data_IF_849030921424
#
_entry.id   IF_849030921424
#
_cell.length_a   1.000
_cell.length_b   1.000
_cell.length_c   1.000
_cell.angle_alpha   90.00
_cell.angle_beta   90.00
_cell.angle_gamma   90.00
#
_symmetry.space_group_name_H-M   'P 1'
#
loop_
_entity.id
_entity.type
_entity.pdbx_description
1 polymer ?
#
# COMPACT_ATOMS: atom_id res chain seq x y z
N UNK A 1 -8.51 -18.93 -28.62
CA UNK A 1 -9.95 -18.37 -28.09
C UNK A 1 -9.11 -16.64 -28.75
N UNK A 2 -10.04 -16.21 -29.58
CA UNK A 2 -10.56 -15.36 -30.51
C UNK A 2 -10.91 -14.34 -29.06
N UNK A 3 -10.35 -13.15 -29.15
CA UNK A 3 -9.81 -12.11 -28.12
C UNK A 3 -11.65 -11.67 -28.54
N UNK A 4 -12.42 -11.21 -27.42
CA UNK A 4 -13.54 -11.23 -27.36
C UNK A 4 -14.02 -9.49 -26.86
N UNK A 5 -13.97 -8.63 -28.29
CA UNK A 5 -13.35 -7.29 -28.51
C UNK A 5 -15.38 -6.59 -28.14
N UNK A 6 -15.42 -5.41 -27.39
CA UNK A 6 -16.10 -4.90 -27.01
C UNK A 6 -16.44 -3.63 -28.40
N UNK A 7 -17.90 -4.05 -28.46
CA UNK A 7 -18.90 -3.45 -29.57
C UNK A 7 -18.54 -2.44 -29.93
N UNK A 8 -18.50 -1.19 -28.85
CA UNK A 8 -17.84 0.26 -29.27
C UNK A 8 -16.25 0.42 -30.18
N UNK A 9 -15.56 -0.80 -30.14
CA UNK A 9 -14.27 -0.77 -30.47
C UNK A 9 -14.69 -1.16 -31.77
N UNK A 10 -15.49 -1.86 -31.96
CA UNK A 10 -15.64 -2.91 -33.38
C UNK A 10 -16.29 -1.81 -34.46
N UNK A 11 -17.64 -0.99 -33.78
CA UNK A 11 -18.37 0.41 -34.47
C UNK A 11 -17.07 1.35 -34.55
N UNK A 12 -16.12 2.49 -33.92
CA UNK A 12 -14.86 2.65 -34.32
C UNK A 12 -14.02 2.85 -34.94
N UNK A 13 -13.96 1.44 -35.58
CA UNK A 13 -13.58 1.37 -37.14
C UNK A 13 -13.75 0.19 -37.95
N UNK A 14 -14.41 0.53 -39.07
CA UNK A 14 -15.55 -0.74 -39.88
C UNK A 14 -14.48 -1.55 -40.57
N UNK A 15 -13.27 -1.01 -40.83
CA UNK A 15 -12.20 -2.02 -41.73
C UNK A 15 -11.45 -2.98 -40.45
N UNK A 16 -11.57 -2.94 -39.51
CA UNK A 16 -11.00 -3.44 -38.65
C UNK A 16 -12.44 -4.63 -37.85
N UNK A 17 -13.54 -3.83 -38.12
CA UNK A 17 -15.07 -4.96 -37.99
C UNK A 17 -15.32 -5.68 -39.12
N UNK A 18 -14.80 -5.41 -40.68
CA UNK A 18 -15.05 -6.57 -41.75
C UNK A 18 -13.89 -6.98 -41.49
N UNK A 19 -12.58 -7.78 -41.37
CA UNK A 19 -11.49 -7.90 -41.41
C UNK A 19 -11.81 -9.01 -40.03
N UNK A 20 -11.96 -8.58 -38.71
CA UNK A 20 -12.44 -9.51 -37.68
C UNK A 20 -13.55 -10.25 -37.90
N UNK A 21 -14.51 -10.29 -38.49
CA UNK A 21 -15.91 -11.09 -39.12
C UNK A 21 -15.38 -11.60 -39.95
N UNK A 22 -14.47 -11.46 -41.00
CA UNK A 22 -14.03 -12.03 -42.09
C UNK A 22 -13.02 -13.29 -42.01
N UNK A 23 -12.11 -13.20 -40.86
CA UNK A 23 -11.45 -13.70 -39.77
C UNK A 23 -11.81 -14.62 -39.03
N UNK A 24 -13.44 -14.64 -38.20
CA UNK A 24 -14.59 -15.09 -37.48
C UNK A 24 -15.25 -16.29 -38.32
N UNK A 25 -15.63 -15.44 -39.46
CA UNK A 25 -16.91 -16.21 -40.66
C UNK A 25 -15.79 -17.47 -41.33
N UNK A 26 -15.15 -17.14 -41.87
CA UNK A 26 -14.61 -17.69 -42.76
C UNK A 26 -13.01 -18.32 -42.72
N UNK A 27 -11.77 -17.58 -42.07
CA UNK A 27 -10.87 -18.20 -41.76
C UNK A 27 -10.51 -18.81 -40.37
N UNK A 28 -11.32 -18.81 -39.62
CA UNK A 28 -10.93 -19.20 -37.99
C UNK A 28 -12.34 -20.37 -37.33
N UNK A 29 -12.10 -21.20 -36.67
CA UNK A 29 -12.88 -21.63 -36.02
C UNK A 29 -13.43 -21.24 -34.86
N UNK A 30 -14.58 -21.24 -33.72
CA UNK A 30 -14.02 -20.42 -32.32
C UNK A 30 -12.97 -20.99 -31.46
N UNK A 31 -12.45 -21.64 -31.98
CA UNK A 31 -11.21 -21.42 -30.86
C UNK A 31 -9.70 -21.48 -31.16
N UNK A 32 -10.15 -20.61 -32.65
CA UNK A 32 -8.98 -19.91 -33.26
C UNK A 32 -8.20 -20.35 -34.07
N UNK A 33 -8.01 -21.95 -34.42
CA UNK A 33 -8.01 -23.09 -35.25
C UNK A 33 -7.93 -22.43 -36.83
N UNK A 34 -7.72 -22.99 -37.69
CA UNK A 34 -7.78 -21.91 -38.80
C UNK A 34 -8.87 -22.90 -39.58
N UNK A 35 -9.65 -22.25 -40.19
CA UNK A 35 -10.33 -23.70 -41.16
C UNK A 35 -9.49 -23.44 -42.74
N UNK A 36 -8.29 -24.02 -42.45
CA UNK A 36 -8.05 -24.76 -43.69
C UNK A 36 -8.53 -25.91 -44.32
N UNK A 37 -8.85 -25.76 -45.39
CA UNK A 37 -9.40 -26.79 -45.59
C UNK A 37 -9.08 -28.19 -45.43
N UNK A 38 -10.15 -29.48 -45.29
CA UNK A 38 -9.27 -30.42 -44.83
C UNK A 38 -8.77 -30.81 -46.30
N UNK A 39 -8.16 -30.59 -47.21
CA UNK A 39 -7.07 -30.80 -48.63
C UNK A 39 -5.83 -30.37 -47.65
N UNK A 40 -5.86 -28.60 -47.80
CA UNK A 40 -5.16 -28.27 -46.62
C UNK A 40 -3.84 -28.88 -45.86
N UNK A 41 -4.58 -29.05 -44.71
CA UNK A 41 -4.19 -29.78 -43.71
C UNK A 41 -3.57 -31.20 -43.85
N UNK A 42 -4.47 -32.12 -44.72
CA UNK A 42 -3.57 -33.21 -45.56
C UNK A 42 -2.19 -33.15 -46.21
N UNK A 43 -2.22 -31.68 -46.84
CA UNK A 43 -1.07 -31.90 -47.59
C UNK A 43 0.01 -31.37 -46.73
N UNK A 44 -0.12 -30.33 -46.11
CA UNK A 44 0.66 -29.97 -44.74
C UNK A 44 1.34 -31.13 -44.18
N UNK A 45 -0.18 -32.18 -43.66
CA UNK A 45 0.61 -33.11 -42.97
C UNK A 45 1.47 -34.01 -43.44
N UNK A 46 1.32 -33.95 -45.40
CA UNK A 46 2.26 -35.38 -45.84
C UNK A 46 3.39 -34.55 -46.76
N UNK A 47 3.62 -33.04 -46.38
CA UNK A 47 4.37 -32.55 -46.37
C UNK A 47 5.93 -32.69 -45.17
N UNK A 48 4.87 -32.37 -44.02
CA UNK A 48 5.63 -32.38 -42.47
C UNK A 48 6.55 -34.14 -42.45
N UNK A 49 5.58 -35.15 -43.06
CA UNK A 49 5.93 -36.35 -42.71
C UNK A 49 7.08 -36.82 -43.97
N UNK A 50 6.83 -36.07 -45.66
CA UNK A 50 8.11 -36.41 -46.08
C UNK A 50 9.46 -34.96 -45.18
N UNK A 51 9.34 -34.51 -44.77
CA UNK A 51 10.28 -33.45 -44.27
C UNK A 51 10.97 -34.35 -42.91
N UNK A 52 9.77 -34.88 -41.78
CA UNK A 52 10.80 -36.11 -41.13
C UNK A 52 11.73 -37.38 -41.63
N UNK A 53 11.15 -37.94 -42.88
CA UNK A 53 11.74 -38.67 -43.64
C UNK A 53 13.27 -38.00 -43.82
N UNK A 54 12.84 -36.65 -45.06
CA UNK A 54 14.20 -36.22 -45.48
C UNK A 54 15.23 -35.46 -43.98
N UNK A 55 14.76 -35.50 -42.91
CA UNK A 55 15.67 -34.94 -41.89
C UNK A 55 16.28 -36.12 -41.12
N UNK A 56 15.43 -37.53 -41.01
CA UNK A 56 16.19 -38.24 -40.63
C UNK A 56 17.27 -39.15 -41.94
N UNK A 57 16.79 -39.18 -42.84
CA UNK A 57 17.90 -39.49 -43.45
C UNK A 57 19.44 -38.69 -43.45
N UNK A 58 19.08 -37.33 -43.44
CA UNK A 58 20.24 -36.47 -43.62
C UNK A 58 20.90 -36.40 -42.45
N UNK A 59 20.06 -36.65 -41.24
CA UNK A 59 20.89 -36.52 -39.59
C UNK A 59 21.60 -38.22 -39.82
N UNK A 60 20.81 -39.13 -40.69
CA UNK A 60 21.68 -40.67 -40.43
C UNK A 60 22.92 -40.34 -41.32
N UNK A 61 23.06 -39.61 -42.47
CA UNK A 61 23.86 -39.73 -43.08
C UNK A 61 25.37 -38.75 -42.81
N UNK A 62 25.35 -37.51 -41.53
CA UNK A 62 25.85 -36.47 -41.20
C UNK A 62 26.30 -37.18 -39.47
N UNK A 63 25.53 -38.05 -38.72
CA UNK A 63 25.95 -39.03 -38.10
C UNK A 63 27.22 -39.85 -38.48
N UNK A 64 27.02 -41.02 -39.46
CA UNK A 64 27.64 -41.82 -40.43
C UNK A 64 28.95 -41.08 -40.65
N UNK A 65 28.16 -39.31 -41.21
CA UNK A 65 30.11 -38.99 -41.72
C UNK A 65 31.04 -38.61 -40.52
N UNK A 66 30.16 -37.70 -39.72
CA UNK A 66 31.28 -37.56 -38.45
C UNK A 66 31.82 -38.57 -37.77
N UNK A 67 31.24 -39.60 -37.59
CA UNK A 67 31.98 -40.84 -36.59
C UNK A 67 32.37 -41.66 -37.62
N UNK A 68 32.77 -41.55 -39.07
CA UNK A 68 33.67 -42.25 -40.20
C UNK A 68 34.80 -41.28 -39.85
N UNK A 69 34.73 -39.70 -39.85
CA UNK A 69 35.98 -39.36 -39.49
C UNK A 69 36.50 -39.43 -38.22
N UNK A 70 36.05 -39.85 -37.41
CA UNK A 70 36.78 -40.31 -35.83
C UNK A 70 37.31 -42.06 -35.82
N UNK A 71 36.81 -42.56 -36.92
CA UNK A 71 37.31 -44.04 -37.14
C UNK A 71 38.66 -43.95 -37.83
N UNK A 72 38.41 -43.02 -38.85
CA UNK A 72 39.92 -43.03 -39.63
C UNK A 72 41.25 -43.40 -38.90
N UNK A 73 41.56 -42.73 -37.49
CA UNK A 73 42.56 -43.09 -36.88
C UNK A 73 42.79 -44.38 -36.23
N UNK A 74 41.40 -45.13 -36.31
CA UNK A 74 42.11 -46.91 -36.04
C UNK A 74 41.80 -48.04 -37.70
N UNK A 75 42.19 -47.18 -38.54
CA UNK A 75 41.64 -48.33 -39.98
C UNK A 75 43.39 -48.12 -40.50
N UNK A 76 43.74 -49.29 -41.03
CA UNK A 76 44.98 -48.58 -42.06
C UNK A 76 44.60 -48.15 -42.78
N UNK A 77 46.35 -47.12 -43.53
CA UNK A 77 46.44 -46.31 -43.70
C UNK A 77 45.88 -46.48 -45.34
N UNK A 78 46.02 -47.20 -45.94
CA UNK A 78 45.41 -47.09 -47.32
C UNK A 78 44.42 -47.06 -47.45
N UNK A 79 43.22 -47.62 -46.65
CA UNK A 79 42.00 -47.13 -46.22
C UNK A 79 41.45 -45.87 -45.84
N UNK A 80 41.98 -45.20 -45.07
CA UNK A 80 42.13 -43.88 -44.44
C UNK A 80 42.43 -42.92 -45.65
N UNK A 81 42.99 -43.39 -46.75
CA UNK A 81 43.03 -42.05 -48.14
C UNK A 81 42.25 -42.12 -48.98
N UNK A 82 41.54 -43.92 -49.00
CA UNK A 82 40.47 -43.98 -49.52
C UNK A 82 39.02 -43.33 -49.30
N UNK A 83 38.96 -43.61 -48.09
CA UNK A 83 37.88 -42.70 -47.34
C UNK A 83 37.98 -41.27 -47.12
N UNK A 84 38.88 -40.72 -46.95
CA UNK A 84 39.28 -39.14 -47.28
C UNK A 84 38.99 -38.30 -48.87
N UNK A 85 39.55 -39.55 -49.98
CA UNK A 85 39.04 -39.32 -50.93
C UNK A 85 37.88 -39.24 -51.59
N UNK A 86 36.90 -40.35 -50.70
CA UNK A 86 35.40 -40.52 -50.92
C UNK A 86 34.47 -39.58 -50.05
N UNK A 87 35.55 -39.06 -48.47
CA UNK A 87 34.03 -37.71 -48.19
C UNK A 87 34.44 -36.80 -48.87
N UNK A 88 35.74 -36.17 -49.44
CA UNK A 88 35.75 -35.42 -50.94
C UNK A 88 34.88 -35.13 -52.24
N UNK A 89 35.06 -36.02 -52.87
CA UNK A 89 34.56 -36.78 -53.50
C UNK A 89 32.64 -36.06 -53.45
N UNK A 90 32.31 -36.58 -52.58
CA UNK A 90 31.30 -36.50 -52.70
C UNK A 90 30.47 -35.02 -52.22
N UNK A 91 31.76 -34.32 -51.67
CA UNK A 91 31.33 -32.88 -52.18
C UNK A 91 31.34 -31.82 -53.22
N UNK A 92 32.76 -32.77 -54.41
CA UNK A 92 32.76 -31.99 -55.49
C UNK A 92 31.95 -32.77 -56.61
N UNK A 93 31.64 -33.80 -56.53
CA UNK A 93 31.30 -34.29 -57.79
C UNK A 93 31.80 -35.43 -58.75
N UNK A 94 33.35 -35.68 -57.79
CA UNK A 94 34.52 -36.19 -58.68
C UNK A 94 34.16 -37.85 -58.60
N UNK A 95 34.40 -38.05 -59.76
CA UNK A 95 34.40 -40.00 -60.26
C UNK A 95 35.63 -40.62 -59.41
N UNK A 96 35.18 -41.50 -58.75
CA UNK A 96 36.27 -42.26 -58.22
C UNK A 96 36.91 -43.27 -59.37
N UNK A 97 38.28 -43.93 -58.94
CA UNK A 97 38.27 -45.32 -59.28
C UNK A 97 38.03 -46.22 -59.32
N UNK A 98 37.47 -47.09 -60.33
CA UNK A 98 36.94 -48.81 -60.01
C UNK A 98 37.63 -49.57 -59.54
N UNK A 99 39.08 -49.55 -58.96
CA UNK A 99 39.85 -49.83 -58.24
C UNK A 99 39.78 -49.38 -57.28
N UNK A 100 40.04 -48.14 -56.18
CA UNK A 100 39.66 -47.78 -55.37
C UNK A 100 37.97 -48.08 -54.89
N UNK A 101 36.65 -47.94 -55.65
CA UNK A 101 35.86 -48.67 -55.17
C UNK A 101 35.75 -50.14 -54.79
N UNK A 102 36.50 -51.01 -55.58
CA UNK A 102 37.14 -52.16 -55.14
C UNK A 102 37.50 -52.66 -53.59
N UNK A 103 38.75 -51.64 -53.62
CA UNK A 103 39.24 -51.83 -52.70
C UNK A 103 38.54 -51.26 -51.12
N UNK A 104 37.43 -49.85 -51.77
CA UNK A 104 36.54 -49.50 -50.42
C UNK A 104 35.70 -51.00 -50.38
N UNK A 105 35.02 -51.47 -51.11
CA UNK A 105 34.37 -52.59 -50.95
C UNK A 105 34.68 -54.13 -49.85
N UNK A 106 36.01 -54.06 -50.42
CA UNK A 106 36.36 -55.35 -49.63
C UNK A 106 37.02 -54.73 -47.95
N UNK A 107 37.11 -53.41 -47.31
CA UNK A 107 37.84 -53.20 -46.55
C UNK A 107 35.87 -52.42 -45.78
N UNK A 108 35.21 -52.34 -46.36
CA UNK A 108 34.12 -52.12 -45.97
C UNK A 108 33.82 -53.43 -44.67
N UNK A 109 33.74 -54.53 -44.22
CA UNK A 109 33.40 -55.08 -43.29
C UNK A 109 34.14 -54.38 -41.61
N UNK A 110 35.58 -54.15 -42.18
CA UNK A 110 36.07 -53.92 -41.21
C UNK A 110 35.70 -52.19 -40.91
N UNK A 111 35.13 -51.43 -41.48
CA UNK A 111 35.03 -50.05 -41.33
C UNK A 111 33.39 -50.54 -40.81
N UNK A 112 32.46 -51.16 -41.09
CA UNK A 112 31.79 -51.16 -40.39
C UNK A 112 31.30 -51.65 -38.85
N UNK A 113 32.70 -52.42 -38.74
CA UNK A 113 32.78 -53.18 -37.67
C UNK A 113 33.36 -52.07 -36.09
N UNK A 114 33.91 -51.25 -36.72
CA UNK A 114 34.88 -50.06 -36.09
C UNK A 114 33.69 -49.00 -36.01
N UNK A 115 32.58 -48.93 -36.86
CA UNK A 115 31.20 -47.44 -36.79
C UNK A 115 30.53 -48.17 -36.06
N UNK A 116 30.11 -49.44 -35.76
CA UNK A 116 29.27 -49.90 -35.14
C UNK A 116 29.56 -50.15 -33.62
N UNK A 117 31.36 -50.44 -33.34
CA UNK A 117 31.28 -50.49 -31.96
C UNK A 117 31.21 -48.67 -31.30
N UNK A 118 31.59 -47.81 -32.33
CA UNK A 118 31.39 -46.02 -31.50
C UNK A 118 29.83 -46.35 -31.63
N UNK A 119 29.58 -46.30 -32.83
CA UNK A 119 27.84 -46.09 -32.81
C UNK A 119 27.33 -47.07 -31.31
N UNK A 120 27.70 -47.96 -30.65
CA UNK A 120 26.99 -48.22 -29.50
C UNK A 120 27.63 -48.23 -28.58
N UNK A 121 28.86 -47.08 -28.17
CA UNK A 121 29.40 -46.59 -27.26
C UNK A 121 28.59 -45.33 -27.19
N UNK A 122 28.35 -44.91 -28.27
CA UNK A 122 27.74 -43.32 -28.45
C UNK A 122 26.18 -43.14 -27.58
N UNK A 123 25.50 -44.93 -28.26
CA UNK A 123 24.22 -44.59 -27.74
C UNK A 123 24.35 -45.24 -26.45
N UNK A 124 24.85 -46.00 -25.95
CA UNK A 124 25.42 -46.43 -24.04
C UNK A 124 25.56 -44.99 -23.52
N UNK A 125 26.76 -43.82 -24.02
CA UNK A 125 26.50 -42.65 -23.28
C UNK A 125 25.32 -41.87 -23.29
N UNK A 126 24.82 -42.10 -24.64
CA UNK A 126 22.91 -41.45 -24.30
C UNK A 126 22.25 -41.76 -23.94
N UNK A 127 22.27 -43.22 -23.82
CA UNK A 127 21.21 -43.55 -22.68
C UNK A 127 21.81 -43.47 -21.27
N UNK A 128 22.68 -43.71 -20.91
CA UNK A 128 23.23 -43.11 -19.90
C UNK A 128 22.84 -41.60 -19.01
N UNK A 129 23.14 -40.72 -20.24
CA UNK A 129 22.56 -38.94 -19.88
C UNK A 129 20.75 -39.40 -19.60
N UNK A 130 20.06 -39.51 -20.47
CA UNK A 130 18.86 -40.26 -20.33
C UNK A 130 18.35 -40.75 -19.20
N UNK A 131 18.77 -42.24 -18.62
CA UNK A 131 18.25 -42.90 -17.70
C UNK A 131 18.80 -42.53 -16.30
N UNK A 132 17.63 -41.23 -15.30
CA UNK A 132 18.08 -40.74 -13.89
C UNK A 132 18.07 -42.21 -13.28
N UNK A 133 19.33 -42.39 -12.35
CA UNK A 133 19.83 -43.03 -11.24
C UNK A 133 18.56 -44.69 -10.74
N UNK A 134 17.76 -44.95 -11.27
CA UNK A 134 16.71 -45.40 -11.12
C UNK A 134 16.75 -47.03 -11.79
N UNK A 135 17.29 -47.16 -13.20
CA UNK A 135 17.74 -48.13 -13.84
C UNK A 135 19.39 -48.61 -14.01
N UNK A 136 19.84 -49.24 -13.63
CA UNK A 136 21.29 -49.45 -13.77
C UNK A 136 21.66 -50.11 -15.38
N UNK A 137 20.66 -50.80 -15.85
CA UNK A 137 21.06 -50.89 -17.27
C UNK A 137 20.61 -50.22 -18.52
N UNK A 138 21.87 -49.24 -19.20
CA UNK A 138 21.62 -48.53 -20.27
C UNK A 138 21.25 -49.34 -21.25
N UNK A 139 20.40 -50.25 -22.17
CA UNK A 139 19.93 -50.72 -22.88
C UNK A 139 19.58 -49.73 -24.10
N UNK A 140 20.73 -49.74 -25.36
CA UNK A 140 19.99 -48.15 -26.49
C UNK A 140 19.10 -48.30 -26.92
N UNK A 141 18.37 -49.48 -27.19
CA UNK A 141 17.52 -49.98 -27.85
C UNK A 141 15.81 -49.43 -26.75
N UNK A 142 16.04 -49.03 -25.56
CA UNK A 142 14.85 -48.61 -24.88
C UNK A 142 15.04 -46.81 -24.91
N UNK A 143 16.15 -46.27 -25.50
CA UNK A 143 16.01 -45.14 -25.39
C UNK A 143 14.83 -44.01 -26.68
N UNK A 144 14.56 -44.79 -27.85
CA UNK A 144 13.60 -44.00 -28.56
C UNK A 144 12.47 -43.74 -27.31
N UNK A 145 11.89 -44.59 -26.80
CA UNK A 145 10.79 -44.84 -25.91
C UNK A 145 10.86 -43.97 -25.12
N UNK A 146 12.05 -43.92 -24.18
CA UNK A 146 12.28 -42.68 -22.83
C UNK A 146 12.83 -41.49 -23.58
N UNK A 147 12.82 -40.89 -24.50
CA UNK A 147 12.62 -40.20 -25.56
C UNK A 147 11.49 -39.45 -25.58
N UNK A 148 10.19 -40.06 -26.22
CA UNK A 148 8.98 -39.99 -26.97
C UNK A 148 8.63 -39.56 -25.27
N UNK A 149 8.53 -40.55 -24.04
CA UNK A 149 7.81 -40.21 -22.58
C UNK A 149 8.58 -38.99 -22.32
N UNK A 150 9.37 -38.56 -22.17
CA UNK A 150 10.30 -37.39 -21.50
C UNK A 150 9.94 -35.64 -23.17
N UNK A 151 9.40 -36.05 -24.24
CA UNK A 151 8.95 -35.28 -24.77
C UNK A 151 7.26 -34.68 -24.76
N UNK A 152 6.60 -36.33 -24.05
CA UNK A 152 5.39 -36.23 -23.67
C UNK A 152 5.38 -35.36 -22.21
N UNK A 153 6.01 -35.78 -21.75
CA UNK A 153 6.10 -34.86 -20.19
C UNK A 153 6.29 -33.32 -20.18
N UNK A 154 7.26 -32.94 -21.50
CA UNK A 154 7.39 -31.61 -21.65
C UNK A 154 6.71 -30.99 -21.84
N UNK A 155 5.78 -31.57 -22.92
CA UNK A 155 5.02 -30.83 -23.76
C UNK A 155 3.49 -31.03 -22.56
N UNK A 156 3.30 -32.04 -21.44
CA UNK A 156 2.51 -31.50 -20.05
C UNK A 156 2.58 -30.24 -19.72
N UNK A 157 3.92 -30.35 -19.23
CA UNK A 157 4.86 -29.19 -18.44
C UNK A 157 4.34 -27.88 -19.11
N UNK A 158 4.47 -27.77 -20.53
CA UNK A 158 4.51 -26.70 -21.19
C UNK A 158 3.18 -26.13 -21.41
N UNK A 159 2.33 -27.11 -21.32
CA UNK A 159 0.73 -26.90 -21.33
C UNK A 159 0.58 -26.30 -19.59
N UNK A 160 0.73 -26.96 -18.64
CA UNK A 160 0.46 -26.86 -17.45
C UNK A 160 0.67 -25.50 -17.67
N UNK A 161 2.31 -25.06 -17.75
CA UNK A 161 2.53 -23.69 -17.79
C UNK A 161 1.98 -22.28 -18.21
N UNK A 162 1.40 -22.83 -19.10
CA UNK A 162 0.67 -22.00 -20.28
C UNK A 162 -0.98 -21.37 -19.52
N UNK A 163 -1.41 -22.77 -18.96
CA UNK A 163 -2.47 -23.01 -18.37
C UNK A 163 -2.42 -22.00 -16.84
N UNK A 164 -1.28 -21.73 -16.31
CA UNK A 164 -0.86 -20.79 -14.76
C UNK A 164 -0.75 -19.62 -15.21
N UNK A 165 0.10 -19.36 -16.36
CA UNK A 165 -0.02 -18.11 -16.99
C UNK A 165 -0.91 -17.21 -17.82
N UNK A 166 -1.72 -17.80 -17.96
CA UNK A 166 -3.18 -17.45 -18.54
C UNK A 166 -4.18 -16.69 -17.27
N UNK A 167 -4.03 -18.42 -16.19
CA UNK A 167 -4.53 -17.48 -14.79
C UNK A 167 -4.23 -16.76 -14.26
N UNK A 168 -2.96 -16.82 -14.01
CA UNK A 168 -2.28 -15.59 -13.93
C UNK A 168 -2.15 -14.33 -14.05
N UNK A 169 -2.79 -13.98 -15.27
CA UNK A 169 -3.03 -12.80 -15.97
C UNK A 169 -4.76 -12.73 -15.82
N UNK A 170 -6.05 -13.65 -15.91
CA UNK A 170 -6.90 -12.95 -15.62
C UNK A 170 -7.48 -12.75 -14.21
N UNK A 171 -6.46 -13.35 -12.64
CA UNK A 171 -6.81 -12.69 -11.83
C UNK A 171 -6.00 -11.97 -11.61
N UNK A 172 -5.05 -11.22 -12.13
CA UNK A 172 -4.45 -9.30 -12.44
C UNK A 172 -5.61 -8.79 -12.88
N UNK A 173 -6.47 -8.93 -14.05
CA UNK A 173 -7.02 -7.86 -14.62
C UNK A 173 -8.52 -8.24 -13.99
N UNK A 174 -8.90 -9.41 -13.34
CA UNK A 174 -10.12 -9.11 -12.00
C UNK A 174 -9.53 -8.32 -10.78
N UNK A 175 -8.20 -8.05 -10.77
CA UNK A 175 -7.36 -7.08 -8.98
C UNK A 175 -7.95 -5.67 -9.98
N UNK A 176 -7.39 -5.31 -10.94
CA UNK A 176 -6.97 -3.85 -11.52
C UNK A 176 -8.50 -3.82 -11.79
N UNK A 177 -9.78 -4.95 -12.08
CA UNK A 177 -11.14 -4.32 -12.04
C UNK A 177 -11.45 -3.75 -10.49
N UNK A 178 -11.61 -4.67 -9.83
CA UNK A 178 -12.25 -4.02 -8.39
C UNK A 178 -11.19 -2.69 -7.73
N UNK A 179 -9.84 -2.54 -8.13
CA UNK A 179 -9.31 -1.38 -7.70
C UNK A 179 -9.88 -0.53 -8.11
N UNK A 180 -9.73 -0.35 -9.24
CA UNK A 180 -10.82 0.65 -10.25
C UNK A 180 -11.86 0.75 -9.54
N UNK A 181 -13.03 0.09 -9.26
CA UNK A 181 -14.36 -0.05 -8.69
C UNK A 181 -14.04 0.80 -7.51
N UNK A 182 -12.94 0.13 -6.54
CA UNK A 182 -12.83 0.91 -5.21
C UNK A 182 -12.49 2.35 -5.62
N UNK A 183 -11.68 2.49 -5.94
CA UNK A 183 -10.89 4.09 -6.31
C UNK A 183 -11.97 4.33 -6.46
N UNK A 184 -13.29 4.25 -7.60
CA UNK A 184 -14.39 4.84 -7.83
C UNK A 184 -15.51 5.68 -7.06
N UNK A 185 -15.39 4.59 -6.43
CA UNK A 185 -16.68 4.29 -5.26
C UNK A 185 -16.04 5.35 -3.83
N UNK A 186 -14.66 5.71 -3.87
CA UNK A 186 -13.99 6.19 -2.79
C UNK A 186 -14.49 7.30 -3.40
N UNK A 187 -14.00 7.86 -4.57
CA UNK A 187 -13.99 9.41 -5.28
C UNK A 187 -15.48 9.79 -5.17
N UNK A 188 -16.35 9.05 -5.30
CA UNK A 188 -17.90 9.33 -5.32
C UNK A 188 -18.11 9.63 -3.85
N UNK A 189 -17.78 8.79 -2.83
CA UNK A 189 -18.20 9.11 -1.22
C UNK A 189 -17.39 10.44 -1.02
N UNK A 190 -16.14 11.06 -1.58
CA UNK A 190 -15.37 11.68 -1.20
C UNK A 190 -16.09 13.20 -1.61
N UNK A 191 -16.83 12.93 -3.12
CA UNK A 191 -17.44 14.06 -3.51
C UNK A 191 -18.56 14.24 -2.68
N UNK A 192 -19.75 13.22 -2.13
CA UNK A 192 -20.38 13.44 -1.47
C UNK A 192 -20.39 14.04 -0.13
N UNK A 193 -19.40 13.58 0.56
CA UNK A 193 -19.31 13.73 2.24
C UNK A 193 -18.71 14.87 1.86
N UNK A 194 -17.14 15.45 1.54
CA UNK A 194 -16.88 16.94 1.23
C UNK A 194 -17.07 17.86 0.24
N UNK A 195 -17.92 17.38 -0.63
CA UNK A 195 -18.00 18.35 -1.71
C UNK A 195 -19.53 18.47 -1.99
N UNK A 196 -20.32 17.23 -1.17
CA UNK A 196 -21.67 17.33 -1.97
C UNK A 196 -22.85 17.64 -1.15
N UNK A 197 -24.35 17.99 -2.23
CA UNK A 197 -25.04 18.76 -1.65
C UNK A 197 -25.66 18.69 0.29
N UNK A 198 -25.14 17.58 0.86
CA UNK A 198 -25.27 16.93 2.16
C UNK A 198 -24.11 17.97 3.03
N UNK A 199 -23.38 18.14 2.42
CA UNK A 199 -22.23 18.85 3.37
C UNK A 199 -22.42 20.28 3.15
N UNK A 200 -22.61 20.72 1.81
CA UNK A 200 -23.46 21.99 1.73
C UNK A 200 -24.49 22.50 2.36
N UNK A 201 -25.70 21.72 2.26
CA UNK A 201 -26.59 21.79 3.02
C UNK A 201 -26.10 22.01 4.84
N UNK A 202 -26.05 21.09 5.18
CA UNK A 202 -25.10 21.39 7.02
C UNK A 202 -24.44 22.53 6.90
N UNK A 203 -23.31 23.04 6.02
CA UNK A 203 -22.84 24.25 6.39
C UNK A 203 -23.48 25.49 6.22
N UNK A 204 -24.28 25.51 5.10
CA UNK A 204 -25.60 26.37 5.23
C UNK A 204 -26.69 26.86 6.31
N UNK A 205 -26.78 25.28 6.92
CA UNK A 205 -27.45 25.32 7.74
C UNK A 205 -27.22 25.77 9.17
N UNK A 206 -26.01 25.46 9.77
CA UNK A 206 -24.75 25.84 10.78
C UNK A 206 -24.41 27.06 10.24
N UNK A 207 -24.37 28.13 9.30
CA UNK A 207 -24.05 29.63 9.19
C UNK A 207 -25.58 30.08 9.60
N UNK A 208 -26.47 29.65 8.77
CA UNK A 208 -27.76 30.34 9.46
C UNK A 208 -28.16 30.25 10.94
N UNK A 209 -27.70 29.30 11.72
CA UNK A 209 -28.32 29.21 13.27
C UNK A 209 -26.96 30.24 13.37
N UNK A 210 -25.86 30.29 13.25
CA UNK A 210 -25.30 31.35 13.98
C UNK A 210 -25.92 32.60 14.18
N UNK A 211 -25.96 33.12 12.16
CA UNK A 211 -26.77 34.07 12.28
C UNK A 211 -27.90 34.47 12.64
N UNK A 212 -28.68 33.48 13.18
CA UNK A 212 -30.34 33.46 13.66
C UNK A 212 -29.45 34.30 15.51
N UNK A 213 -28.75 33.05 15.79
CA UNK A 213 -27.74 33.46 17.36
C UNK A 213 -27.25 34.84 17.42
N UNK A 214 -26.33 35.54 16.21
CA UNK A 214 -26.30 37.09 16.54
C UNK A 214 -27.42 37.81 16.57
N UNK A 215 -28.31 37.33 15.73
CA UNK A 215 -29.48 38.18 16.14
C UNK A 215 -29.93 38.45 17.30
N UNK A 216 -30.16 36.89 17.60
CA UNK A 216 -30.91 37.28 19.00
C UNK A 216 -30.20 38.17 19.97
N UNK A 217 -29.04 37.88 20.11
CA UNK A 217 -27.72 38.71 20.72
C UNK A 217 -27.64 39.90 20.56
N UNK A 218 -28.19 40.28 19.51
CA UNK A 218 -28.33 41.95 19.28
C UNK A 218 -29.82 42.44 19.87
N UNK A 219 -30.70 41.52 19.84
CA UNK A 219 -32.28 41.63 20.14
C UNK A 219 -32.23 41.92 21.45
N UNK A 220 -31.38 40.59 22.02
CA UNK A 220 -31.59 40.82 23.74
C UNK A 220 -30.22 42.35 23.74
N UNK A 221 -29.48 42.73 23.68
CA UNK A 221 -29.14 43.75 23.88
C UNK A 221 -29.94 45.07 23.86
N UNK A 222 -30.46 45.36 22.79
CA UNK A 222 -31.39 46.32 22.70
C UNK A 222 -32.79 46.22 23.44
N UNK A 223 -33.07 44.80 23.81
CA UNK A 223 -34.10 45.04 24.50
C UNK A 223 -33.41 45.11 26.24
N UNK A 224 -32.15 44.50 26.67
CA UNK A 224 -31.55 45.58 27.52
C UNK A 224 -31.21 47.09 27.52
N UNK A 225 -30.85 47.67 26.84
CA UNK A 225 -31.00 48.72 26.69
C UNK A 225 -32.42 49.55 26.54
N UNK A 226 -33.39 48.90 26.38
CA UNK A 226 -34.73 49.67 26.27
C UNK A 226 -35.37 49.68 28.33
N UNK A 227 -34.93 48.33 28.48
CA UNK A 227 -35.23 47.97 29.83
C UNK A 227 -34.46 49.12 30.77
N UNK A 228 -33.42 49.21 30.63
CA UNK A 228 -32.28 50.26 31.12
C UNK A 228 -32.87 52.17 30.96
N UNK A 229 -33.42 51.99 30.17
CA UNK A 229 -33.63 53.23 29.78
C UNK A 229 -35.48 53.47 30.75
N UNK A 230 -35.91 52.56 30.41
CA UNK A 230 -37.43 52.29 31.39
C UNK A 230 -37.00 52.65 32.93
N UNK A 231 -36.40 52.01 33.48
CA UNK A 231 -35.58 52.07 34.65
C UNK A 231 -34.82 52.93 35.03
N UNK A 232 -33.66 53.52 34.29
CA UNK A 232 -33.01 54.92 34.77
C UNK A 232 -33.82 56.07 34.03
N UNK A 233 -35.28 56.50 34.40
CA UNK A 233 -35.95 57.97 33.50
C UNK A 233 -35.17 58.87 34.28
N UNK A 234 -35.27 60.15 33.96
CA UNK A 234 -34.56 61.39 33.83
C UNK A 234 -34.96 61.55 35.60
N UNK A 235 -36.10 61.16 36.02
CA UNK A 235 -36.65 61.05 37.69
C UNK A 235 -35.90 60.30 38.31
N UNK A 236 -35.48 58.91 38.23
CA UNK A 236 -35.00 58.09 39.16
C UNK A 236 -33.62 58.36 39.11
N UNK A 237 -33.12 59.01 37.54
CA UNK A 237 -31.56 59.65 37.96
C UNK A 237 -31.46 60.65 38.87
N UNK A 238 -32.46 61.57 38.64
CA UNK A 238 -32.21 63.02 39.57
C UNK A 238 -32.57 62.42 40.57
N UNK A 239 -33.56 61.74 41.29
CA UNK A 239 -33.31 60.68 42.95
C UNK A 239 -32.10 60.45 43.42
N UNK A 240 -31.68 59.25 42.24
CA UNK A 240 -30.32 58.72 42.63
C UNK A 240 -29.24 59.89 43.13
N UNK A 241 -29.17 60.75 42.37
CA UNK A 241 -28.31 61.89 42.53
C UNK A 241 -28.53 62.76 43.64
N UNK A 242 -29.79 63.12 44.19
CA UNK A 242 -30.48 63.76 45.45
C UNK A 242 -29.90 62.55 46.61
N UNK A 243 -30.03 61.61 46.51
CA UNK A 243 -30.06 60.84 47.56
C UNK A 243 -28.44 60.69 47.31
N UNK A 244 -27.36 60.49 46.82
CA UNK A 244 -25.91 60.39 46.84
C UNK A 244 -25.59 61.73 47.47
N UNK A 245 -26.35 63.32 47.72
CA UNK A 245 -25.73 64.03 47.96
C UNK A 245 -26.29 64.23 49.00
N UNK A 246 -27.18 63.30 49.58
CA UNK A 246 -27.91 63.13 51.09
C UNK A 246 -27.05 62.62 51.78
N UNK A 247 -25.91 61.57 50.97
CA UNK A 247 -25.31 60.73 51.84
C UNK A 247 -24.01 60.70 52.53
N UNK A 248 -23.75 62.01 51.14
CA UNK A 248 -22.26 62.70 51.38
C UNK A 248 -22.10 63.71 52.08
N UNK A 249 -23.43 64.40 52.23
CA UNK A 249 -23.93 65.25 53.35
C UNK A 249 -23.86 64.58 54.83
N UNK A 250 -24.67 63.04 54.91
CA UNK A 250 -24.99 63.15 56.40
C UNK A 250 -23.53 61.72 56.70
N UNK A 251 -22.34 61.57 56.09
CA UNK A 251 -21.23 61.22 56.45
C UNK A 251 -20.47 62.39 56.66
N UNK A 252 -20.61 63.67 55.96
CA UNK A 252 -19.77 64.34 56.65
C UNK A 252 -20.27 65.25 57.74
N UNK A 253 -21.70 65.01 58.21
CA UNK A 253 -22.23 65.10 59.33
C UNK A 253 -21.51 63.89 60.75
N UNK A 254 -21.88 63.10 60.38
CA UNK A 254 -21.32 61.91 61.18
C UNK A 254 -20.01 61.83 61.28
N UNK A 255 -18.98 62.32 60.50
CA UNK A 255 -17.61 62.58 60.80
C UNK A 255 -17.61 63.62 61.50
N UNK A 256 -18.08 64.73 61.73
CA UNK A 256 -18.28 66.14 62.09
C UNK A 256 -18.48 65.37 63.54
N UNK A 257 -19.45 64.54 64.18
CA UNK A 257 -20.02 64.24 65.51
C UNK A 257 -18.69 62.90 65.70
N UNK A 258 -18.19 62.17 65.20
CA UNK A 258 -16.89 61.08 65.44
C UNK A 258 -16.03 62.23 65.63
N UNK A 259 -15.59 62.74 64.89
CA UNK A 259 -13.95 64.37 65.74
C UNK A 259 -14.89 64.67 66.88
N UNK A 260 -15.96 65.52 67.41
CA UNK A 260 -16.64 66.20 68.72
C UNK A 260 -16.39 64.81 69.74
N UNK A 261 -16.82 63.56 69.14
CA UNK A 261 -17.14 62.60 70.35
C UNK A 261 -15.46 62.45 70.40
N UNK A 262 -14.56 62.06 69.68
CA UNK A 262 -13.43 61.94 69.70
C UNK A 262 -12.82 62.70 70.70
N UNK A 263 -12.70 64.18 70.21
CA UNK A 263 -12.43 65.95 70.95
C UNK A 263 -12.62 65.70 72.51
N UNK A 264 -14.28 65.32 73.00
CA UNK A 264 -14.53 65.04 74.19
C UNK A 264 -14.25 63.71 75.16
N UNK A 265 -13.79 62.95 74.49
CA UNK A 265 -13.19 61.75 75.17
C UNK A 265 -11.76 62.17 75.49
N UNK A 266 -10.89 63.04 74.50
CA UNK A 266 -9.85 63.31 74.49
C UNK A 266 -9.85 64.10 76.05
N UNK A 267 -10.83 65.03 76.22
CA UNK A 267 -10.94 66.37 77.36
C UNK A 267 -11.28 65.28 78.58
N UNK A 268 -12.03 63.74 78.00
CA UNK A 268 -12.39 63.59 79.58
C UNK A 268 -11.01 62.70 80.27
N UNK A 269 -10.22 62.22 78.79
CA UNK A 269 -8.52 61.63 79.21
C UNK A 269 -7.90 62.24 79.97
N UNK A 270 -8.23 63.73 79.68
CA UNK A 270 -7.08 65.11 80.54
C UNK A 270 -7.99 64.85 81.60
N UNK A 271 -9.34 64.80 81.89
CA UNK A 271 -9.68 65.16 83.13
C UNK A 271 -8.91 63.68 84.36
N UNK A 272 -9.32 62.69 83.46
CA UNK A 272 -8.80 61.19 84.32
C UNK A 272 -7.98 61.25 84.59
N UNK A 273 -6.58 62.10 84.29
CA UNK A 273 -4.90 61.95 84.62
C UNK A 273 -5.33 62.98 85.87
N UNK A 274 -5.95 64.01 85.85
CA UNK A 274 -5.76 64.78 87.11
C UNK A 274 -6.39 64.21 88.50
N UNK A 275 -7.85 63.70 87.98
CA UNK A 275 -8.54 62.87 88.66
C UNK A 275 -7.45 61.29 89.41
N UNK A 276 -7.02 60.76 88.60
CA UNK A 276 -5.50 59.71 89.27
C UNK A 276 -4.86 60.46 90.05
N UNK A 277 -4.23 61.55 89.68
CA UNK A 277 -3.18 62.30 90.77
C UNK A 277 -4.48 62.67 92.43
N UNK A 278 -5.26 63.42 92.10
CA UNK A 278 -6.18 63.50 93.28
C UNK A 278 -6.46 62.36 94.13
N UNK A 279 -7.07 60.97 93.48
CA UNK A 279 -7.06 60.00 94.07
C UNK A 279 -5.82 59.57 94.94
N UNK A 280 -4.73 59.68 93.92
CA UNK A 280 -2.97 59.02 94.70
C UNK A 280 -3.13 59.99 96.17
N UNK A 281 -3.48 61.79 96.41
CA UNK A 281 -3.03 61.93 97.23
C UNK A 281 -4.16 62.12 98.79
N UNK A 282 -5.66 61.48 98.03
CA UNK A 282 -6.51 61.10 98.69
C UNK A 282 -6.19 59.79 99.45
N UNK A 283 -5.53 58.77 99.17
CA UNK A 283 -5.27 57.86 99.01
C UNK A 283 -3.75 57.89 100.89
N UNK A 284 -2.98 59.15 100.31
CA UNK A 284 -2.52 59.12 101.15
C UNK A 284 -2.57 59.74 102.38
N UNK A 285 -3.24 60.56 102.70
CA UNK A 285 -4.35 61.31 103.30
C UNK A 285 -5.37 60.64 104.31
N UNK A 286 -5.68 59.43 104.07
CA UNK A 286 -6.22 58.04 104.62
C UNK A 286 -5.36 57.61 105.50
N UNK A 287 -3.92 57.12 104.85
CA UNK A 287 -2.60 56.21 105.29
C UNK A 287 -2.34 57.08 106.63
N UNK A 288 -2.16 58.51 106.23
CA UNK A 288 -1.97 59.29 107.46
C UNK A 288 -2.60 59.57 108.57
N UNK A 289 -4.56 59.60 108.34
CA UNK A 289 -5.56 59.21 108.89
C UNK A 289 -5.35 58.18 110.08
N UNK A 290 -5.32 57.06 109.22
CA UNK A 290 -5.15 55.68 109.65
C UNK A 290 -4.01 55.81 110.80
N UNK A 291 -2.58 56.17 110.82
CA UNK A 291 -1.50 56.43 111.36
C UNK A 291 -1.37 56.98 112.93
N UNK A 292 -2.24 58.38 112.22
CA UNK A 292 -2.52 59.59 113.46
C UNK A 292 -3.55 58.66 114.33
N UNK A 293 -4.53 57.55 113.77
CA UNK A 293 -5.35 57.53 114.81
C UNK A 293 -4.42 56.17 115.51
N UNK A 294 -3.53 55.21 115.00
CA UNK A 294 -2.74 54.46 115.40
C UNK A 294 -2.31 54.83 116.99
N UNK A 295 -1.47 56.16 116.37
CA UNK A 295 -0.71 56.63 117.48
C UNK A 295 -1.55 57.57 118.26
N UNK A 296 -2.42 58.15 118.46
CA UNK A 296 -3.39 58.33 119.44
C UNK A 296 -3.55 57.51 120.22
N UNK A 297 -4.21 55.79 119.54
CA UNK A 297 -4.47 54.65 120.54
C UNK A 297 -3.27 54.48 120.77
N UNK A 298 -2.01 54.32 120.78
CA UNK A 298 -0.91 54.23 121.28
C UNK A 298 -0.62 55.09 122.70
N UNK A 299 -0.67 56.17 122.80
CA UNK A 299 -0.33 57.55 124.14
C UNK A 299 -1.36 57.78 124.93
N UNK A 300 -1.84 56.25 125.53
CA UNK A 300 -2.72 56.33 126.25
C UNK A 300 -3.70 57.26 126.65
N UNK A 301 -5.07 56.81 126.32
CA UNK A 301 -6.24 57.42 126.83
C UNK A 301 -7.41 56.74 126.15
N UNK A 302 -8.69 56.42 127.07
CA UNK A 302 -9.65 56.08 127.11
C UNK A 302 -10.91 56.88 126.60
N UNK A 303 -11.22 56.56 125.18
CA UNK A 303 -12.54 56.23 124.90
C UNK A 303 -12.72 55.55 124.01
#
# INVERSE_FOLDING_TARGET
MIPIFPDEVLHKNPQFQAVFQDLKTNKLNPDASSKLSNQSIKESQDVDKRLTVIREDLARTKIIRQRLIHTLNDLPADLREVIDLYLSSQNSGAVLRKDDEAFFLEGLPLICKSLNKILLEDATDLANMCTSDINPDPNPFTLPSTISARLDTLDLHRQSLHQIRCQSLQRSLQLAELNRNLISSTIKLVEQTKHGLTARAQKTQAKHLSLVSDSLDGKVKIMYFEALDRLYDQDTVNALAFYKEHLEDTKVRLKKQMRKAEGELEEYEGFGEGVKRDVVKYAQILEDIEQTKADIRRLGGDA
#
